data_IF_618161867976
#
_entry.id   IF_618161867976
#
_cell.length_a   1.000
_cell.length_b   1.000
_cell.length_c   1.000
_cell.angle_alpha   90.00
_cell.angle_beta   90.00
_cell.angle_gamma   90.00
#
_symmetry.space_group_name_H-M   'P 1'
#
loop_
_entity.id
_entity.type
_entity.pdbx_description
1 polymer ?
#
# COMPACT_ATOMS: atom_id res chain seq x y z
N UNK A 1 5.51 -10.53 8.87
CA UNK A 1 4.06 -9.72 9.48
C UNK A 1 3.32 -10.66 10.50
N UNK A 2 2.80 -10.11 11.46
CA UNK A 2 2.09 -10.64 12.77
C UNK A 2 0.63 -10.51 12.16
N UNK A 3 -0.56 -11.24 12.61
CA UNK A 3 -2.01 -10.85 12.07
C UNK A 3 -2.15 -10.12 13.63
N UNK A 4 -2.73 -9.19 13.31
CA UNK A 4 -3.95 -8.49 14.04
C UNK A 4 -5.27 -8.55 14.09
N UNK A 5 -5.83 -8.52 15.00
CA UNK A 5 -7.67 -8.12 14.99
C UNK A 5 -8.00 -7.69 15.87
N UNK A 6 -9.14 -6.40 15.15
CA UNK A 6 -9.45 -5.48 15.75
C UNK A 6 -10.95 -5.47 15.38
N UNK A 7 -11.30 -4.53 16.38
CA UNK A 7 -13.07 -4.73 16.48
C UNK A 7 -13.56 -3.81 15.19
N UNK A 8 -14.85 -4.58 14.73
CA UNK A 8 -15.74 -4.16 13.56
C UNK A 8 -15.98 -2.42 13.64
N UNK A 9 -15.91 -2.16 15.14
CA UNK A 9 -17.02 -0.79 15.24
C UNK A 9 -15.65 0.10 15.73
N UNK A 10 -15.89 1.28 15.41
CA UNK A 10 -14.90 2.57 15.97
C UNK A 10 -15.96 3.56 15.71
N UNK A 11 -15.45 5.11 15.84
CA UNK A 11 -16.13 6.02 16.55
C UNK A 11 -15.75 6.96 14.90
N UNK A 12 -16.46 8.39 14.80
CA UNK A 12 -15.65 9.26 13.77
C UNK A 12 -14.28 9.93 13.87
N UNK A 13 -13.91 9.75 15.45
CA UNK A 13 -12.61 10.38 15.51
C UNK A 13 -11.97 9.38 14.96
N UNK A 14 -11.99 8.23 14.47
CA UNK A 14 -10.71 7.43 14.03
C UNK A 14 -10.28 7.91 12.71
N UNK A 15 -11.56 8.30 11.99
CA UNK A 15 -11.59 9.47 10.62
C UNK A 15 -10.92 10.63 10.83
N UNK A 16 -11.07 11.36 11.56
CA UNK A 16 -10.70 12.50 11.81
C UNK A 16 -9.11 12.46 12.07
N UNK A 17 -8.56 11.11 12.83
CA UNK A 17 -7.39 10.60 13.10
C UNK A 17 -6.59 10.76 12.00
N UNK A 18 -7.08 10.19 10.93
CA UNK A 18 -6.64 10.20 9.28
C UNK A 18 -6.87 11.08 8.83
N UNK A 19 -7.14 12.48 8.88
CA UNK A 19 -8.03 13.89 8.46
C UNK A 19 -8.65 13.51 6.73
N UNK A 20 -9.48 12.08 7.17
CA UNK A 20 -10.46 11.71 5.88
C UNK A 20 -11.72 12.71 5.70
N UNK A 21 -11.84 13.78 4.95
CA UNK A 21 -12.94 14.62 4.20
C UNK A 21 -13.92 14.45 4.78
N UNK A 22 -14.91 15.28 5.56
CA UNK A 22 -16.82 14.99 5.67
C UNK A 22 -17.48 14.71 4.33
N UNK A 23 -17.13 14.94 3.36
CA UNK A 23 -17.61 14.42 1.97
C UNK A 23 -17.04 13.12 1.27
N UNK A 24 -15.76 12.29 2.03
CA UNK A 24 -15.64 11.09 1.91
C UNK A 24 -16.42 10.08 1.98
N UNK A 25 -16.15 8.77 0.97
CA UNK A 25 -17.31 7.70 0.72
C UNK A 25 -17.68 7.33 2.39
N UNK A 26 -15.67 7.13 2.99
CA UNK A 26 -15.43 6.27 4.16
C UNK A 26 -16.08 7.23 4.88
N UNK A 27 -16.86 8.02 5.05
CA UNK A 27 -17.70 8.98 6.17
C UNK A 27 -19.19 8.17 6.12
N UNK A 28 -19.40 7.74 5.13
CA UNK A 28 -20.43 7.20 4.88
C UNK A 28 -21.14 5.90 5.67
N UNK A 29 -20.74 5.90 7.29
CA UNK A 29 -20.65 4.69 7.76
C UNK A 29 -22.02 4.43 8.66
N UNK A 30 -22.53 2.88 8.88
CA UNK A 30 -23.57 2.93 9.49
C UNK A 30 -23.53 2.89 11.12
N UNK A 31 -24.69 3.93 11.45
CA UNK A 31 -24.27 3.82 13.16
C UNK A 31 -25.05 2.84 13.72
N UNK A 32 -24.40 2.56 15.12
CA UNK A 32 -24.65 1.61 15.78
C UNK A 32 -26.46 1.91 16.73
N UNK A 33 -27.43 1.64 16.57
CA UNK A 33 -28.01 2.17 17.37
C UNK A 33 -27.79 2.22 18.71
N UNK A 34 -27.31 1.21 19.52
CA UNK A 34 -27.31 0.66 20.90
C UNK A 34 -25.86 0.28 20.94
N UNK A 35 -24.91 1.55 20.95
CA UNK A 35 -23.58 1.04 20.96
C UNK A 35 -23.25 0.57 22.19
N UNK A 36 -21.99 -0.03 22.39
CA UNK A 36 -21.08 -0.36 23.73
C UNK A 36 -20.82 1.18 24.40
N UNK A 37 -19.75 1.80 23.63
CA UNK A 37 -19.29 3.02 23.98
C UNK A 37 -19.74 3.82 23.14
N UNK A 38 -19.87 5.38 23.44
CA UNK A 38 -19.42 6.35 22.15
C UNK A 38 -18.02 6.75 20.83
N UNK A 39 -16.96 5.73 21.56
CA UNK A 39 -15.58 5.38 20.75
C UNK A 39 -16.50 3.73 19.32
N UNK A 40 -17.49 2.93 20.02
CA UNK A 40 -17.59 2.09 18.93
C UNK A 40 -19.37 2.27 18.52
N UNK A 41 -19.41 3.47 18.08
CA UNK A 41 -20.38 3.94 17.37
C UNK A 41 -21.00 3.64 15.94
N UNK A 42 -20.08 3.40 15.16
CA UNK A 42 -20.47 2.97 13.89
C UNK A 42 -19.47 1.96 13.33
N UNK A 43 -19.81 1.69 12.25
CA UNK A 43 -19.23 0.22 11.55
C UNK A 43 -18.00 0.44 10.74
N UNK A 44 -16.56 -0.29 11.23
CA UNK A 44 -16.02 0.13 10.29
C UNK A 44 -16.16 0.32 8.43
N UNK A 45 -15.21 1.77 7.94
CA UNK A 45 -15.35 1.70 6.38
C UNK A 45 -14.35 1.38 5.75
N UNK A 46 -13.12 1.69 6.77
CA UNK A 46 -11.81 1.36 6.51
C UNK A 46 -10.96 0.26 7.44
N UNK A 47 -9.90 -0.43 7.51
CA UNK A 47 -8.96 -1.19 8.56
C UNK A 47 -8.27 -0.21 8.83
N UNK A 48 -7.37 0.90 8.15
CA UNK A 48 -6.34 1.52 8.38
C UNK A 48 -6.09 2.50 9.65
N UNK A 49 -7.78 2.91 10.23
CA UNK A 49 -7.80 3.97 11.75
C UNK A 49 -7.18 2.60 12.54
N UNK A 50 -7.97 1.38 12.83
CA UNK A 50 -7.38 0.49 13.56
C UNK A 50 -6.45 -0.02 13.69
N UNK A 51 -5.40 0.06 12.13
CA UNK A 51 -4.16 -0.56 11.99
C UNK A 51 -3.18 0.33 12.75
N UNK A 52 -3.44 1.69 12.60
CA UNK A 52 -2.89 2.80 13.17
C UNK A 52 -2.72 2.72 14.89
N UNK A 53 -4.09 2.60 15.22
CA UNK A 53 -4.23 2.43 16.64
C UNK A 53 -3.30 1.10 16.89
N UNK A 54 -3.66 0.30 16.16
CA UNK A 54 -2.47 -1.08 17.09
C UNK A 54 -0.96 -0.52 17.21
N UNK A 55 -0.53 -0.13 16.06
CA UNK A 55 0.75 0.74 15.94
C UNK A 55 0.92 1.13 16.99
N UNK A 56 0.42 2.31 17.27
CA UNK A 56 0.64 3.15 18.12
C UNK A 56 0.60 2.59 19.46
N UNK A 57 -0.17 1.44 20.08
CA UNK A 57 -0.54 0.82 21.15
C UNK A 57 0.97 -0.06 21.17
N UNK A 58 1.32 -0.39 20.18
CA UNK A 58 2.87 -1.72 20.41
C UNK A 58 3.60 -0.51 20.74
N UNK A 59 3.98 0.93 20.48
CA UNK A 59 5.17 1.87 20.68
C UNK A 59 4.82 2.37 21.83
N UNK A 60 3.56 2.89 22.30
CA UNK A 60 3.12 2.78 23.52
C UNK A 60 3.69 2.28 25.08
N UNK A 61 3.59 0.93 24.26
CA UNK A 61 4.17 -0.63 24.90
C UNK A 61 5.45 -0.65 25.30
N UNK A 62 6.59 0.21 24.23
CA UNK A 62 8.15 -0.29 24.23
C UNK A 62 8.29 -1.03 22.94
N UNK A 63 7.59 -1.19 21.84
CA UNK A 63 7.64 -2.25 20.87
C UNK A 63 8.00 -1.13 19.98
N UNK A 64 9.55 -1.37 19.33
CA UNK A 64 10.26 -0.08 18.54
C UNK A 64 9.90 -0.40 17.16
N UNK A 65 9.42 -1.86 16.56
CA UNK A 65 9.92 -1.85 15.38
C UNK A 65 8.31 -3.27 15.10
N UNK A 66 7.83 -3.12 13.93
CA UNK A 66 7.13 -4.59 13.81
C UNK A 66 5.91 -4.11 12.35
N UNK A 67 5.78 -5.54 11.61
CA UNK A 67 4.92 -5.65 10.72
C UNK A 67 3.81 -6.44 10.97
N UNK A 68 2.70 -5.62 10.30
CA UNK A 68 1.52 -6.33 10.76
C UNK A 68 0.20 -6.63 9.63
N UNK A 69 -0.54 -7.11 9.70
CA UNK A 69 -1.73 -7.06 8.77
C UNK A 69 -2.89 -7.86 9.33
N UNK A 70 -3.77 -7.33 8.69
CA UNK A 70 -5.36 -8.10 8.84
C UNK A 70 -6.40 -8.01 7.55
N UNK A 71 -6.69 -9.06 8.10
CA UNK A 71 -7.60 -9.40 6.16
C UNK A 71 -9.09 -9.78 7.25
N UNK A 72 -10.13 -8.20 6.77
CA UNK A 72 -11.38 -8.51 8.04
C UNK A 72 -12.02 -7.74 6.74
N UNK A 73 -13.58 -7.96 7.14
CA UNK A 73 -14.20 -7.10 6.48
C UNK A 73 -14.50 -5.63 6.83
N UNK A 74 -14.66 -4.61 5.87
CA UNK A 74 -15.52 -3.11 6.05
C UNK A 74 -16.98 -2.57 5.87
N UNK A 75 -17.29 -2.37 6.08
CA UNK A 75 -19.31 -2.18 5.89
C UNK A 75 -19.62 -1.01 5.17
N UNK A 76 -19.41 -0.93 3.52
CA UNK A 76 -20.04 -0.02 2.77
C UNK A 76 -21.31 -0.15 2.65
N UNK A 77 -21.75 0.96 3.29
CA UNK A 77 -23.63 1.12 3.25
C UNK A 77 -23.64 1.91 1.01
N UNK A 78 -24.65 1.55 0.39
CA UNK A 78 -25.15 1.95 -1.02
C UNK A 78 -25.64 3.65 0.01
N UNK A 79 -26.36 3.28 0.56
CA UNK A 79 -27.35 4.75 1.21
C UNK A 79 -27.58 4.64 2.48
N UNK A 80 -27.58 5.83 3.03
CA UNK A 80 -27.92 5.83 4.74
C UNK A 80 -29.28 7.24 4.63
N UNK A 81 -30.00 6.42 5.73
CA UNK A 81 -30.33 5.57 6.44
C UNK A 81 -30.52 4.02 5.56
N UNK A 82 -29.43 2.97 6.32
CA UNK A 82 -29.57 1.77 5.22
C UNK A 82 -31.39 0.95 5.35
N UNK A 83 -31.55 0.44 3.98
CA UNK A 83 -32.42 -0.13 3.69
C UNK A 83 -32.33 -1.19 3.04
N UNK A 84 -31.17 -1.83 2.67
CA UNK A 84 -30.51 -3.23 2.51
C UNK A 84 -29.43 -3.37 3.32
N UNK A 85 -28.61 -4.63 3.06
CA UNK A 85 -27.65 -4.79 3.94
C UNK A 85 -26.70 -4.71 3.19
N UNK A 86 -25.69 -4.11 3.97
CA UNK A 86 -24.28 -3.03 3.24
C UNK A 86 -23.28 -3.99 2.26
N UNK A 87 -22.50 -3.49 1.82
CA UNK A 87 -21.65 -4.56 1.17
C UNK A 87 -20.64 -4.83 2.12
N UNK A 88 -20.17 -5.80 3.02
CA UNK A 88 -19.28 -6.43 3.83
C UNK A 88 -17.99 -6.79 2.94
N UNK A 89 -17.59 -5.73 2.54
CA UNK A 89 -15.98 -5.95 1.66
C UNK A 89 -15.22 -6.77 2.28
N UNK A 90 -14.27 -7.54 1.72
CA UNK A 90 -13.43 -8.22 2.65
C UNK A 90 -12.06 -7.58 2.27
N UNK A 91 -11.30 -7.20 2.46
CA UNK A 91 -9.88 -5.68 2.70
C UNK A 91 -8.61 -6.47 3.59
N UNK A 92 -7.73 -6.38 2.85
CA UNK A 92 -6.39 -6.94 3.58
C UNK A 92 -5.48 -4.90 3.97
N UNK A 93 -5.27 -4.82 5.34
CA UNK A 93 -4.43 -4.17 5.62
C UNK A 93 -3.17 -4.17 6.16
N UNK A 94 -2.02 -3.61 5.84
CA UNK A 94 -1.16 -3.76 6.41
C UNK A 94 -0.58 -2.23 6.88
N UNK A 95 0.56 -2.68 7.68
CA UNK A 95 0.82 -1.41 8.69
C UNK A 95 2.73 -2.44 9.25
N UNK A 96 3.50 -1.21 9.21
CA UNK A 96 4.91 -1.47 9.33
C UNK A 96 5.46 -0.16 10.29
N UNK A 97 6.31 -0.51 11.46
CA UNK A 97 6.29 0.64 12.04
C UNK A 97 7.82 0.23 12.54
N UNK A 98 9.16 1.15 12.33
CA UNK A 98 10.48 0.58 12.68
C UNK A 98 11.35 1.54 12.02
N UNK A 99 12.63 2.12 12.59
CA UNK A 99 13.51 3.27 11.95
C UNK A 99 14.10 2.82 10.82
N UNK A 100 14.38 1.14 10.43
CA UNK A 100 14.72 0.25 9.49
C UNK A 100 13.35 0.14 8.42
N UNK A 101 12.08 0.67 8.73
CA UNK A 101 11.12 0.50 7.43
C UNK A 101 11.11 1.74 6.76
N UNK A 102 11.46 1.71 5.22
CA UNK A 102 11.31 2.68 4.19
C UNK A 102 9.83 1.78 2.97
N UNK A 103 9.48 2.77 2.15
CA UNK A 103 8.38 2.70 0.78
C UNK A 103 9.09 1.02 0.36
N UNK A 104 10.06 0.93 -0.15
CA UNK A 104 10.61 -0.71 -0.80
C UNK A 104 10.59 -1.85 -0.07
N UNK A 105 10.33 -1.73 1.14
CA UNK A 105 9.96 -3.04 2.15
C UNK A 105 8.75 -3.49 2.04
N UNK A 106 7.45 -2.42 2.32
CA UNK A 106 6.12 -2.80 1.96
C UNK A 106 5.73 -2.66 0.31
N UNK A 107 6.50 -2.53 -0.42
CA UNK A 107 6.25 -2.61 -1.80
C UNK A 107 7.15 -4.09 -1.94
N UNK A 108 7.90 -4.39 -1.30
CA UNK A 108 8.35 -5.80 -1.70
C UNK A 108 7.08 -6.54 -0.80
N UNK A 109 7.05 -6.40 -0.15
CA UNK A 109 5.98 -7.40 0.43
C UNK A 109 4.90 -7.52 -0.19
N UNK A 110 4.13 -6.64 -0.87
CA UNK A 110 3.09 -6.49 -1.84
C UNK A 110 3.77 -7.31 -3.33
N UNK A 111 4.20 -6.99 -3.62
CA UNK A 111 5.22 -8.15 -4.75
C UNK A 111 5.27 -9.16 -4.21
N UNK A 112 5.88 -9.42 -3.04
CA UNK A 112 5.36 -11.10 -2.52
C UNK A 112 4.23 -11.82 -2.39
N UNK A 113 3.27 -11.08 -2.05
CA UNK A 113 1.90 -11.08 -2.13
C UNK A 113 1.61 -11.20 -3.34
N UNK A 114 1.76 -10.93 -4.46
CA UNK A 114 1.23 -11.02 -5.79
C UNK A 114 1.53 -12.00 -6.60
N UNK A 115 2.89 -12.40 -6.30
CA UNK A 115 3.70 -13.50 -6.73
C UNK A 115 3.25 -14.89 -5.68
N UNK A 116 2.95 -14.70 -5.05
CA UNK A 116 2.04 -15.71 -4.54
C UNK A 116 0.65 -16.46 -5.65
N UNK A 117 -0.18 -15.18 -5.48
CA UNK A 117 -1.09 -15.61 -6.90
C UNK A 117 -0.65 -15.66 -8.11
N UNK A 118 0.71 -15.21 -8.63
CA UNK A 118 1.29 -15.38 -10.25
C UNK A 118 0.58 -14.20 -11.07
N UNK A 119 0.29 -12.88 -9.64
CA UNK A 119 -0.11 -12.15 -10.27
C UNK A 119 1.23 -10.73 -10.29
N UNK A 120 1.44 -9.70 -11.04
CA UNK A 120 1.86 -8.75 -11.06
C UNK A 120 1.29 -7.68 -10.49
N UNK A 121 1.52 -6.51 -9.85
CA UNK A 121 1.73 -5.28 -9.64
C UNK A 121 2.10 -4.20 -10.10
N UNK A 122 1.08 -3.01 -10.61
CA UNK A 122 1.68 -1.70 -11.10
C UNK A 122 1.52 -0.98 -10.51
N UNK A 123 2.10 0.02 -10.34
CA UNK A 123 1.64 1.40 -9.08
C UNK A 123 1.76 2.62 -10.05
N UNK A 124 1.00 3.35 -9.42
CA UNK A 124 0.96 4.92 -9.98
C UNK A 124 0.61 5.99 -8.57
N UNK A 125 1.42 6.85 -9.22
CA UNK A 125 1.36 8.28 -8.00
C UNK A 125 -0.13 8.53 -7.33
N UNK A 126 -0.09 8.15 -6.03
CA UNK A 126 -1.85 8.67 -5.61
C UNK A 126 -1.16 9.50 -4.51
N UNK A 127 -2.36 10.71 -3.99
CA UNK A 127 -2.22 11.45 -2.82
C UNK A 127 -3.73 11.15 -1.91
N UNK A 128 -3.38 10.18 -1.15
CA UNK A 128 -4.62 10.40 -0.01
C UNK A 128 -4.00 11.19 1.13
N UNK A 129 -5.15 12.07 1.75
CA UNK A 129 -5.28 12.42 3.02
C UNK A 129 -4.48 11.89 4.28
N UNK A 130 -4.36 10.71 4.50
CA UNK A 130 -3.11 9.96 5.49
C UNK A 130 -1.73 9.47 5.39
N UNK A 131 -1.44 9.52 3.72
CA UNK A 131 -0.19 9.21 3.20
C UNK A 131 0.76 10.54 3.14
N UNK A 132 2.05 10.10 2.85
CA UNK A 132 2.60 11.65 2.53
C UNK A 132 2.68 11.72 1.07
N UNK A 133 2.43 12.84 0.78
CA UNK A 133 2.16 12.85 -0.86
C UNK A 133 3.18 12.53 -2.00
N UNK A 134 4.37 12.02 -1.50
CA UNK A 134 5.71 12.20 -1.85
C UNK A 134 6.09 10.43 -2.19
N UNK A 135 5.75 10.03 -0.75
CA UNK A 135 5.97 8.48 -0.34
C UNK A 135 4.22 7.62 -0.01
N UNK A 136 3.67 7.18 -1.41
CA UNK A 136 2.61 6.78 -1.74
C UNK A 136 2.27 6.58 -3.00
N UNK A 137 1.59 5.15 -3.17
CA UNK A 137 1.20 4.58 -4.74
C UNK A 137 0.11 4.14 -4.54
N UNK A 138 -1.05 4.33 -5.82
CA UNK A 138 -1.93 3.18 -5.88
C UNK A 138 -1.45 2.25 -6.63
N UNK A 139 -2.27 0.48 -5.68
CA UNK A 139 -1.60 -0.62 -6.37
C UNK A 139 -2.86 -1.16 -7.48
N UNK A 140 -2.64 -1.63 -8.59
CA UNK A 140 -3.20 -2.05 -9.54
C UNK A 140 -2.92 -3.37 -10.04
N UNK A 141 -3.54 -4.40 -10.29
CA UNK A 141 -3.28 -5.60 -11.11
C UNK A 141 -4.52 -6.02 -12.24
N UNK A 142 -3.82 -6.00 -13.93
CA UNK A 142 -4.45 -6.18 -14.21
C UNK A 142 -5.56 -4.42 -15.07
N UNK A 143 -4.75 -3.72 -14.47
CA UNK A 143 -5.74 -2.32 -14.60
C UNK A 143 -7.03 -2.60 -14.09
N UNK A 144 -7.03 -3.01 -12.96
CA UNK A 144 -7.98 -2.70 -11.59
C UNK A 144 -7.34 -2.09 -10.72
N UNK A 145 -7.80 -0.94 -10.31
CA UNK A 145 -7.13 -0.59 -8.88
C UNK A 145 -7.41 -1.26 -7.83
N UNK A 146 -6.37 -1.73 -6.99
CA UNK A 146 -6.83 -2.56 -5.61
C UNK A 146 -6.82 -1.68 -4.65
N UNK A 147 -6.13 -0.59 -4.26
CA UNK A 147 -6.28 0.11 -2.87
C UNK A 147 -4.70 0.87 -3.11
N UNK A 148 -4.00 1.54 -1.95
CA UNK A 148 -3.01 2.48 -1.73
C UNK A 148 -2.33 1.64 -0.54
N UNK A 149 -0.72 2.18 -0.92
CA UNK A 149 0.09 2.12 0.80
C UNK A 149 1.18 3.35 0.24
N UNK A 150 1.73 3.33 1.55
CA UNK A 150 2.42 4.94 1.77
C UNK A 150 2.80 4.89 3.18
N UNK A 151 3.96 5.99 3.04
CA UNK A 151 3.99 6.69 4.44
C UNK A 151 2.93 7.15 5.18
N UNK A 152 3.27 7.04 6.18
CA UNK A 152 2.14 7.89 7.25
C UNK A 152 2.35 9.64 6.86
N UNK A 153 1.39 10.27 6.54
CA UNK A 153 1.67 11.46 6.63
C UNK A 153 2.34 12.59 7.58
N UNK A 154 3.28 13.03 7.48
CA UNK A 154 3.96 14.11 8.75
C UNK A 154 3.21 14.69 10.07
N UNK A 155 1.89 14.73 9.46
CA UNK A 155 0.98 15.80 10.13
C UNK A 155 0.66 14.80 11.24
N UNK A 156 -0.04 13.90 10.44
CA UNK A 156 -0.69 12.58 11.15
C UNK A 156 0.37 11.97 12.48
N UNK A 157 1.53 12.05 11.56
CA UNK A 157 2.22 11.25 12.54
C UNK A 157 2.81 12.38 14.15
N UNK A 158 2.86 13.45 13.99
CA UNK A 158 3.16 14.84 14.43
C UNK A 158 2.01 14.85 15.67
N UNK A 159 0.91 14.71 15.33
CA UNK A 159 -0.60 14.09 15.82
C UNK A 159 -0.63 13.39 16.95
N UNK A 160 -0.33 11.89 16.54
CA UNK A 160 -0.12 10.72 17.38
C UNK A 160 -0.21 11.45 19.00
N UNK A 161 -0.13 9.87 19.72
CA UNK A 161 -0.41 10.32 21.11
C UNK A 161 0.83 9.30 21.88
N UNK A 162 1.98 9.50 20.99
CA UNK A 162 3.34 8.92 21.23
C UNK A 162 4.53 9.72 22.13
N UNK A 163 5.91 9.20 22.68
CA UNK A 163 6.41 10.04 23.09
C UNK A 163 7.44 10.80 21.97
N UNK A 164 7.56 12.11 22.11
CA UNK A 164 8.46 12.55 20.88
C UNK A 164 9.79 12.45 20.05
N UNK A 165 10.35 11.22 21.30
CA UNK A 165 11.57 10.80 20.60
C UNK A 165 11.18 9.49 19.66
N UNK A 166 10.08 8.65 19.89
CA UNK A 166 9.55 7.59 19.06
C UNK A 166 8.87 8.57 17.49
N UNK A 167 8.35 9.50 17.39
CA UNK A 167 7.85 10.37 16.02
C UNK A 167 8.64 10.44 15.43
N UNK A 168 9.80 11.53 16.24
CA UNK A 168 11.28 11.37 15.54
C UNK A 168 12.14 10.33 14.81
N UNK A 169 11.86 9.37 15.44
CA UNK A 169 12.48 7.93 15.16
C UNK A 169 11.86 7.12 14.50
N UNK A 170 10.32 7.11 14.10
CA UNK A 170 9.68 6.07 13.74
C UNK A 170 9.60 6.21 12.45
N UNK A 171 9.44 5.48 11.44
CA UNK A 171 8.44 5.29 9.88
C UNK A 171 7.40 4.76 9.98
N UNK A 172 6.58 5.10 9.87
CA UNK A 172 5.15 4.04 9.79
C UNK A 172 4.60 3.74 8.54
N UNK A 173 4.33 3.08 7.79
CA UNK A 173 3.92 2.35 6.72
C UNK A 173 2.54 2.08 6.84
N UNK A 174 1.02 2.19 6.13
CA UNK A 174 0.11 1.75 5.75
C UNK A 174 -0.65 1.44 4.60
N UNK A 175 -0.71 0.37 4.37
CA UNK A 175 -1.47 -0.52 3.10
C UNK A 175 -3.03 -0.73 3.22
N UNK A 176 -3.85 -0.60 2.35
CA UNK A 176 -5.15 -0.96 2.13
C UNK A 176 -5.46 -1.19 1.24
N UNK A 177 -6.03 -2.72 0.85
CA UNK A 177 -6.44 -3.29 -0.31
C UNK A 177 -7.84 -4.00 -0.38
N UNK A 178 -8.18 -3.55 -1.66
CA UNK A 178 -9.30 -4.69 -1.69
C UNK A 178 -9.39 -6.07 -2.22
N UNK A 179 -9.46 -6.83 -1.25
CA UNK A 179 -9.08 -7.93 -1.43
C UNK A 179 -10.00 -8.75 -1.98
N UNK A 180 -11.35 -8.49 -2.35
CA UNK A 180 -12.19 -9.27 -3.48
C UNK A 180 -11.84 -8.82 -5.33
N UNK A 181 -11.35 -7.58 -4.94
CA UNK A 181 -10.97 -6.97 -6.10
C UNK A 181 -9.26 -7.67 -6.68
N UNK A 182 -8.43 -7.91 -5.78
CA UNK A 182 -7.67 -8.59 -5.73
C UNK A 182 -7.38 -10.41 -6.54
N UNK A 183 -8.52 -11.23 -5.66
CA UNK A 183 -9.11 -12.32 -5.90
C UNK A 183 -9.39 -12.33 -7.64
N UNK A 184 -10.51 -11.10 -7.72
CA UNK A 184 -10.92 -11.22 -8.72
C UNK A 184 -9.76 -11.00 -10.44
N UNK A 185 -8.56 -10.80 -9.97
CA UNK A 185 -7.66 -11.14 -11.04
C UNK A 185 -6.84 -12.29 -10.91
N UNK A 186 -6.73 -13.22 -9.95
CA UNK A 186 -6.62 -14.39 -9.79
C UNK A 186 -6.92 -15.30 -10.99
N UNK A 187 -6.33 -15.58 -12.09
CA UNK A 187 -6.81 -16.30 -13.18
C UNK A 187 -6.56 -17.66 -12.14
N UNK A 188 -7.58 -18.32 -11.99
CA UNK A 188 -7.53 -19.97 -10.72
C UNK A 188 -7.00 -20.73 -11.80
N UNK A 189 -6.32 -21.26 -12.55
CA UNK A 189 -5.76 -22.29 -13.56
C UNK A 189 -3.89 -21.98 -13.38
N UNK A 190 -3.33 -22.89 -12.46
CA UNK A 190 -1.64 -23.16 -12.41
C UNK A 190 -1.73 -24.03 -13.53
N UNK A 191 -1.16 -23.14 -14.79
CA UNK A 191 -0.30 -23.56 -15.55
C UNK A 191 0.93 -24.00 -15.74
N UNK A 192 1.54 -25.28 -16.32
CA UNK A 192 2.50 -25.84 -16.41
C UNK A 192 3.61 -24.81 -17.05
N UNK A 193 4.56 -24.26 -17.04
CA UNK A 193 5.57 -23.50 -17.85
C UNK A 193 6.73 -24.44 -18.06
N UNK A 194 7.08 -25.05 -19.47
CA UNK A 194 8.24 -25.45 -19.54
C UNK A 194 9.41 -24.62 -18.76
N UNK A 195 10.76 -25.21 -18.71
CA UNK A 195 11.83 -24.71 -18.35
C UNK A 195 12.16 -24.38 -19.42
N UNK A 196 13.41 -22.86 -20.07
CA UNK A 196 13.91 -23.25 -20.99
C UNK A 196 15.25 -24.08 -20.88
N UNK A 197 15.02 -24.06 -22.32
CA UNK A 197 16.32 -24.74 -22.92
C UNK A 197 17.78 -24.09 -23.11
N UNK A 198 17.75 -22.74 -23.19
CA UNK A 198 18.86 -22.07 -23.02
C UNK A 198 18.98 -21.41 -21.88
N UNK A 199 20.28 -21.09 -21.81
CA UNK A 199 20.61 -20.78 -21.09
C UNK A 199 20.95 -19.54 -20.97
N UNK A 200 20.08 -17.88 -19.97
CA UNK A 200 19.82 -17.08 -19.86
C UNK A 200 21.35 -16.01 -20.44
N UNK A 201 21.57 -14.99 -21.02
CA UNK A 201 22.19 -14.26 -21.61
C UNK A 201 22.20 -12.67 -20.78
N UNK A 202 22.86 -12.57 -19.50
CA UNK A 202 23.05 -11.39 -18.78
C UNK A 202 23.25 -10.33 -19.87
N UNK A 203 22.67 -8.86 -20.06
CA UNK A 203 22.90 -7.37 -20.62
C UNK A 203 22.62 -6.70 -19.65
N UNK A 204 23.75 -5.58 -19.16
CA UNK A 204 22.97 -4.48 -18.85
C UNK A 204 23.24 -2.96 -19.59
N UNK A 205 22.11 -2.18 -19.40
CA UNK A 205 21.45 -1.42 -20.11
C UNK A 205 21.25 0.01 -19.32
N UNK A 206 22.41 0.98 -19.53
CA UNK A 206 22.40 2.47 -18.79
C UNK A 206 21.61 3.22 -19.83
N UNK A 207 20.98 3.92 -19.72
CA UNK A 207 19.84 5.02 -20.19
C UNK A 207 19.85 5.96 -19.44
N UNK A 208 19.89 7.42 -20.47
CA UNK A 208 19.92 8.46 -19.76
C UNK A 208 18.30 9.37 -20.18
N UNK A 209 17.93 9.87 -19.26
CA UNK A 209 16.05 10.20 -19.56
C UNK A 209 16.05 11.14 -18.50
N UNK A 210 15.03 11.91 -19.18
CA UNK A 210 14.15 12.98 -18.13
C UNK A 210 13.95 12.72 -16.86
N UNK A 211 14.26 13.54 -16.07
CA UNK A 211 13.85 13.32 -13.99
C UNK A 211 12.14 12.66 -14.62
N UNK A 212 11.13 13.18 -14.69
CA UNK A 212 10.06 13.03 -15.12
C UNK A 212 9.87 11.38 -15.58
N UNK A 213 10.53 10.90 -16.29
CA UNK A 213 9.99 9.51 -17.03
C UNK A 213 10.47 8.48 -16.03
N UNK A 214 9.48 7.78 -15.53
CA UNK A 214 9.34 6.66 -14.18
C UNK A 214 10.36 5.22 -15.07
N UNK A 215 10.59 4.73 -13.82
CA UNK A 215 11.35 3.29 -14.07
C UNK A 215 10.66 2.04 -14.43
N UNK A 216 8.96 2.14 -14.17
CA UNK A 216 8.26 1.29 -15.01
C UNK A 216 8.13 1.90 -16.33
N UNK A 217 7.88 3.09 -16.77
CA UNK A 217 8.19 3.14 -18.22
C UNK A 217 9.27 2.67 -18.88
N UNK A 218 10.00 2.92 -18.28
CA UNK A 218 11.76 2.07 -19.07
C UNK A 218 11.10 0.38 -18.72
N UNK A 219 10.62 0.00 -18.03
CA UNK A 219 11.09 -1.26 -17.90
C UNK A 219 10.36 -2.02 -18.67
N UNK A 220 8.59 -1.39 -19.00
CA UNK A 220 7.51 -1.78 -19.62
C UNK A 220 8.17 -1.57 -21.19
N UNK A 221 8.90 -0.80 -21.37
CA UNK A 221 9.62 -0.55 -22.99
C UNK A 221 10.33 -1.85 -22.84
N UNK A 222 11.43 -1.52 -22.21
CA UNK A 222 12.37 -3.11 -22.70
C UNK A 222 11.53 -4.09 -23.08
N UNK A 223 10.75 -4.52 -21.68
CA UNK A 223 9.86 -6.09 -21.79
C UNK A 223 9.22 -5.58 -23.00
N UNK A 224 9.14 -4.70 -23.87
CA UNK A 224 7.82 -5.20 -25.33
C UNK A 224 8.92 -4.97 -26.12
N UNK A 225 10.26 -4.86 -26.19
CA UNK A 225 11.03 -4.71 -27.36
C UNK A 225 10.92 -6.00 -27.86
N UNK A 226 11.24 -7.22 -26.72
CA UNK A 226 11.61 -8.48 -27.93
C UNK A 226 11.15 -9.05 -26.38
N UNK A 227 10.23 -10.38 -26.51
CA UNK A 227 9.55 -11.76 -26.23
C UNK A 227 10.87 -12.08 -25.55
N UNK A 228 12.26 -12.39 -25.75
CA UNK A 228 13.11 -12.95 -25.34
C UNK A 228 13.78 -12.17 -23.91
N UNK A 229 13.43 -11.20 -23.84
CA UNK A 229 13.53 -10.28 -22.44
C UNK A 229 13.14 -10.95 -20.68
N UNK A 230 13.81 -11.91 -20.72
CA UNK A 230 12.72 -12.47 -19.38
C UNK A 230 12.69 -12.04 -18.16
N UNK A 231 13.55 -11.23 -17.96
CA UNK A 231 13.95 -9.78 -16.74
C UNK A 231 14.39 -8.71 -16.97
N UNK A 232 13.90 -7.87 -16.51
CA UNK A 232 14.23 -6.65 -16.31
C UNK A 232 14.47 -5.56 -14.86
N UNK A 233 15.51 -5.16 -14.18
CA UNK A 233 15.93 -5.06 -12.79
C UNK A 233 16.81 -3.62 -12.92
N UNK A 234 15.77 -2.93 -12.70
CA UNK A 234 17.08 -1.76 -11.99
C UNK A 234 17.82 -1.86 -10.82
N UNK A 235 19.14 -1.59 -11.15
CA UNK A 235 20.05 -1.63 -10.24
C UNK A 235 20.84 -0.64 -9.80
N UNK A 236 20.87 0.52 -10.39
CA UNK A 236 21.50 2.42 -10.42
C UNK A 236 20.46 3.29 -11.28
N UNK A 237 20.66 3.94 -10.24
CA UNK A 237 20.11 5.44 -10.38
C UNK A 237 21.53 6.39 -10.20
N UNK A 238 21.64 7.38 -11.57
CA UNK A 238 22.22 7.94 -10.95
C UNK A 238 21.94 9.45 -11.35
N UNK A 239 22.55 10.80 -10.81
CA UNK A 239 21.82 12.15 -10.54
C UNK A 239 23.09 12.54 -10.47
N UNK A 240 23.98 13.70 -11.49
CA UNK A 240 25.07 14.24 -11.57
C UNK A 240 25.04 15.41 -12.84
N UNK A 241 25.88 16.15 -12.60
CA UNK A 241 26.27 17.46 -12.95
C UNK A 241 26.80 17.34 -14.69
N UNK A 242 26.77 16.32 -14.72
CA UNK A 242 27.64 15.68 -16.45
C UNK A 242 26.47 15.05 -17.23
N UNK A 243 25.34 14.76 -16.23
CA UNK A 243 24.11 14.46 -17.15
C UNK A 243 23.52 15.50 -17.96
N UNK A 244 23.48 17.00 -17.47
CA UNK A 244 23.10 17.85 -17.80
C UNK A 244 21.52 18.07 -16.68
N UNK A 245 21.01 19.28 -16.53
CA UNK A 245 20.14 19.65 -15.58
C UNK A 245 18.21 18.70 -16.06
N UNK A 246 17.79 18.53 -14.76
CA UNK A 246 16.58 17.59 -15.30
C UNK A 246 16.85 16.37 -15.70
N UNK A 247 18.12 15.70 -15.79
CA UNK A 247 18.52 14.56 -16.09
C UNK A 247 18.47 13.67 -15.24
N UNK A 248 18.27 12.09 -15.52
CA UNK A 248 19.06 11.09 -14.92
C UNK A 248 19.43 9.91 -15.13
N UNK A 249 20.15 8.95 -15.21
CA UNK A 249 20.71 7.47 -15.79
C UNK A 249 20.24 6.98 -14.70
N UNK A 250 19.58 5.92 -15.28
CA UNK A 250 19.14 4.49 -14.68
C UNK A 250 19.17 3.40 -15.72
N UNK A 251 20.17 2.74 -14.87
CA UNK A 251 20.33 1.42 -15.14
C UNK A 251 20.01 0.06 -14.67
N UNK A 252 19.82 -1.01 -16.17
CA UNK A 252 18.93 -2.33 -15.78
C UNK A 252 19.99 -3.71 -15.99
N UNK A 253 19.85 -4.39 -15.47
CA UNK A 253 20.44 -6.04 -15.72
C UNK A 253 19.08 -6.28 -16.73
N UNK A 254 19.31 -7.34 -17.65
CA UNK A 254 18.29 -7.90 -18.58
C UNK A 254 18.82 -8.99 -18.41
#
# INVERSE_FOLDING_TARGET
FYEASTLAFYSNAELDMLHIPAEDEARKAIRILNPISENLSIMRTLLTPSMLNVIVDNLKKGNAEGRLFEMAPVYLAKELPINEHPHERQTLCIGAFGPEEDFFTVKGAMEALAAGFDLTFTYERETTPWLHPGISAAVYCNGKRLGVFGKLSNEINGELEIAKDQKDSQNIYLGELDYEALMSCVDGELRYQPLSSYAPVKRDLALVCDEAVTCGEIEETIQKASPLVSEVKLFDIYRGANLGEGKKSMAFSL
#
